data_IF_266588450067
#
_entry.id   IF_266588450067
#
_cell.length_a   1.000
_cell.length_b   1.000
_cell.length_c   1.000
_cell.angle_alpha   90.00
_cell.angle_beta   90.00
_cell.angle_gamma   90.00
#
_symmetry.space_group_name_H-M   'P 1'
#
loop_
_entity.id
_entity.type
_entity.pdbx_description
1 polymer ?
#
# COMPACT_ATOMS: atom_id res chain seq x y z
N UNK A 1 -8.50 2.33 6.52
CA UNK A 1 -8.98 2.45 7.85
C UNK A 1 -8.42 2.61 9.02
N UNK A 2 -8.30 3.52 9.51
CA UNK A 2 -7.01 3.99 11.14
C UNK A 2 -7.82 3.28 12.16
N UNK A 3 -7.30 2.56 13.34
CA UNK A 3 -8.27 2.11 14.02
C UNK A 3 -9.30 2.83 15.16
N UNK A 4 -9.10 4.16 15.43
CA UNK A 4 -10.43 4.84 15.41
C UNK A 4 -11.49 4.76 14.77
N UNK A 5 -11.40 5.18 13.38
CA UNK A 5 -12.52 4.64 11.99
C UNK A 5 -13.29 3.14 12.19
N UNK A 6 -12.07 2.22 12.39
CA UNK A 6 -12.82 0.66 12.65
C UNK A 6 -13.49 0.81 13.95
N UNK A 7 -13.42 1.06 14.86
CA UNK A 7 -13.86 1.25 15.59
C UNK A 7 -15.06 1.90 15.92
N UNK A 8 -15.04 3.18 15.64
CA UNK A 8 -16.12 4.04 15.46
C UNK A 8 -17.38 3.47 14.59
N UNK A 9 -17.29 3.03 13.17
CA UNK A 9 -18.11 1.66 12.37
C UNK A 9 -18.51 0.34 12.64
N UNK A 10 -17.86 -0.26 14.07
CA UNK A 10 -18.46 -1.23 14.23
C UNK A 10 -19.47 -0.79 15.79
N UNK A 11 -18.88 0.34 16.32
CA UNK A 11 -20.03 0.73 17.35
C UNK A 11 -20.95 1.41 16.88
N UNK A 12 -21.09 2.18 15.54
CA UNK A 12 -22.18 2.53 15.03
C UNK A 12 -23.28 1.66 14.49
N UNK A 13 -22.57 0.24 13.86
CA UNK A 13 -23.32 -0.75 13.73
C UNK A 13 -23.63 -1.38 14.68
N UNK A 14 -23.52 -1.59 15.89
CA UNK A 14 -24.40 -2.29 17.74
C UNK A 14 -25.01 -1.10 17.79
N UNK A 15 -24.86 -0.27 17.85
CA UNK A 15 -25.67 1.19 18.52
C UNK A 15 -27.16 1.01 17.62
N UNK A 16 -27.00 1.18 16.28
CA UNK A 16 -27.94 1.06 15.30
C UNK A 16 -28.91 -0.67 15.78
N UNK A 17 -28.18 -1.21 15.95
CA UNK A 17 -28.80 -3.13 16.09
C UNK A 17 -29.50 -2.58 17.18
N UNK A 18 -29.20 -2.34 18.35
CA UNK A 18 -29.98 -2.06 19.30
C UNK A 18 -30.99 -0.96 19.28
N UNK A 19 -30.88 0.03 18.73
CA UNK A 19 -31.91 1.05 18.67
C UNK A 19 -33.38 0.32 17.35
N UNK A 20 -32.54 -0.13 16.50
CA UNK A 20 -33.85 -1.28 15.63
C UNK A 20 -33.97 -2.20 16.59
N UNK A 21 -33.63 -2.83 17.75
CA UNK A 21 -34.19 -3.76 18.60
C UNK A 21 -35.06 -2.99 19.53
N UNK A 22 -35.72 -1.86 19.50
CA UNK A 22 -36.15 -1.09 20.47
C UNK A 22 -35.62 -0.55 21.85
N UNK A 23 -34.49 -0.16 21.95
CA UNK A 23 -34.00 0.33 22.71
C UNK A 23 -34.12 2.05 22.35
N UNK A 24 -33.76 2.85 23.81
CA UNK A 24 -34.20 3.96 22.99
C UNK A 24 -32.34 4.48 22.79
N UNK A 25 -32.26 5.69 22.39
CA UNK A 25 -30.67 6.06 21.96
C UNK A 25 -29.50 6.08 22.99
N UNK A 26 -30.09 6.74 23.76
CA UNK A 26 -29.45 6.09 25.14
C UNK A 26 -28.57 4.70 25.53
N UNK A 27 -29.91 3.96 25.58
CA UNK A 27 -29.66 2.59 26.09
C UNK A 27 -28.92 2.03 25.19
N UNK A 28 -28.79 2.55 24.25
CA UNK A 28 -28.57 1.55 22.61
C UNK A 28 -26.80 2.10 22.43
N UNK A 29 -26.58 3.43 23.40
CA UNK A 29 -25.29 4.11 23.21
C UNK A 29 -24.39 3.27 24.79
N UNK A 30 -25.05 3.11 25.48
CA UNK A 30 -24.03 2.44 26.71
C UNK A 30 -23.90 0.92 26.36
N UNK A 31 -25.16 0.32 25.85
CA UNK A 31 -24.96 -0.73 25.56
C UNK A 31 -23.75 -1.51 24.32
N UNK A 32 -23.58 -0.62 23.53
CA UNK A 32 -23.04 -0.12 22.25
C UNK A 32 -21.72 -0.30 22.75
N UNK A 33 -21.21 0.57 23.36
CA UNK A 33 -19.63 0.57 24.40
C UNK A 33 -19.65 -0.31 25.30
N UNK A 34 -20.39 -1.06 26.21
CA UNK A 34 -20.14 -2.27 27.01
C UNK A 34 -19.52 -3.30 25.46
N UNK A 35 -20.25 -3.64 24.52
CA UNK A 35 -20.57 -4.57 23.57
C UNK A 35 -19.52 -4.22 22.71
N UNK A 36 -18.59 -3.71 22.80
CA UNK A 36 -17.88 -2.88 21.47
C UNK A 36 -16.72 -3.66 21.43
N UNK A 37 -16.25 -4.28 23.15
CA UNK A 37 -15.05 -4.47 23.59
C UNK A 37 -15.52 -5.72 24.36
N UNK A 38 -16.64 -6.44 24.29
CA UNK A 38 -16.46 -7.47 24.37
C UNK A 38 -15.86 -8.54 24.61
N UNK A 39 -16.44 -10.11 24.54
CA UNK A 39 -15.97 -11.01 23.76
C UNK A 39 -16.69 -11.19 22.73
N UNK A 40 -15.82 -11.86 21.56
CA UNK A 40 -17.09 -12.27 19.98
C UNK A 40 -17.67 -12.80 19.90
N UNK A 41 -18.35 -13.74 21.51
CA UNK A 41 -19.24 -14.50 21.77
C UNK A 41 -20.54 -13.53 22.06
N UNK A 42 -19.78 -12.51 22.77
CA UNK A 42 -21.41 -11.52 22.72
C UNK A 42 -21.68 -10.11 21.89
N UNK A 43 -20.93 -10.48 20.83
CA UNK A 43 -20.94 -9.54 19.72
C UNK A 43 -20.06 -8.35 19.64
N UNK A 44 -18.81 -8.73 20.75
CA UNK A 44 -17.75 -7.92 20.52
C UNK A 44 -16.82 -8.22 20.13
N UNK A 45 -15.66 -7.23 19.64
CA UNK A 45 -14.69 -7.28 18.75
C UNK A 45 -13.28 -8.56 19.58
N UNK A 46 -13.91 -8.43 21.18
CA UNK A 46 -12.68 -9.37 22.09
C UNK A 46 -11.57 -8.61 22.29
N UNK A 47 -10.89 -7.65 21.80
CA UNK A 47 -9.73 -6.87 22.32
C UNK A 47 -10.62 -5.69 22.08
N UNK A 48 -9.15 -4.73 22.58
CA UNK A 48 -9.39 -3.32 22.34
C UNK A 48 -7.68 -2.67 22.40
N UNK A 49 -7.47 -1.88 21.38
CA UNK A 49 -5.62 -1.50 21.65
C UNK A 49 -5.95 -0.40 21.66
N UNK A 50 -6.65 0.53 22.56
CA UNK A 50 -6.65 1.71 23.16
C UNK A 50 -6.52 2.03 24.90
N UNK A 51 -6.47 2.49 25.46
CA UNK A 51 -6.16 2.68 26.99
C UNK A 51 -7.51 4.19 27.23
N UNK A 52 -8.14 3.76 27.97
CA UNK A 52 -9.60 4.96 28.07
C UNK A 52 -9.11 5.40 29.66
N UNK A 53 -9.41 6.55 29.77
CA UNK A 53 -9.39 6.49 30.99
C UNK A 53 -10.36 6.34 31.96
N UNK A 54 -10.21 5.84 33.54
CA UNK A 54 -10.68 5.13 34.35
C UNK A 54 -12.15 6.33 34.52
N UNK A 55 -13.42 5.31 34.23
CA UNK A 55 -14.69 6.20 34.46
C UNK A 55 -15.58 7.07 33.08
N UNK A 56 -14.74 6.38 32.23
CA UNK A 56 -15.03 7.51 30.82
C UNK A 56 -15.94 6.54 29.91
N UNK A 57 -16.04 7.11 28.87
CA UNK A 57 -16.68 5.89 27.95
C UNK A 57 -15.93 5.77 26.71
N UNK A 58 -15.56 4.70 25.72
CA UNK A 58 -14.51 4.63 24.46
C UNK A 58 -15.06 5.46 23.39
N UNK A 59 -16.56 5.44 23.41
CA UNK A 59 -17.22 5.79 21.90
C UNK A 59 -17.96 7.07 22.58
N UNK A 60 -18.06 8.18 22.25
CA UNK A 60 -18.60 9.37 22.67
C UNK A 60 -20.25 8.78 22.18
N UNK A 61 -21.12 9.95 22.51
CA UNK A 61 -22.63 9.48 21.91
C UNK A 61 -22.95 10.40 21.18
N UNK A 62 -21.81 11.12 19.88
CA UNK A 62 -21.71 11.68 18.51
C UNK A 62 -21.03 10.48 17.76
N UNK A 63 -20.71 9.02 18.57
CA UNK A 63 -20.20 8.28 17.58
C UNK A 63 -18.17 8.15 17.31
N UNK A 64 -18.15 9.35 18.52
CA UNK A 64 -16.64 9.45 18.03
C UNK A 64 -15.50 8.70 19.46
N UNK A 65 -14.38 8.22 18.81
CA UNK A 65 -13.40 7.39 20.07
C UNK A 65 -12.99 8.89 20.77
N UNK A 66 -13.09 8.92 22.08
CA UNK A 66 -12.83 9.63 23.00
C UNK A 66 -11.57 10.01 22.80
N UNK A 67 -11.54 11.74 22.80
CA UNK A 67 -9.79 12.39 22.76
C UNK A 67 -9.13 11.96 23.93
N UNK A 68 -9.54 11.61 24.92
CA UNK A 68 -8.70 11.05 26.20
C UNK A 68 -8.25 10.04 25.82
N UNK A 69 -8.74 9.54 24.57
CA UNK A 69 -8.23 7.48 24.49
C UNK A 69 -6.96 7.53 23.81
N UNK A 70 -5.93 6.86 24.56
CA UNK A 70 -4.42 6.82 24.02
C UNK A 70 -4.41 5.50 23.11
N UNK A 71 -3.97 5.44 22.31
CA UNK A 71 -3.42 4.49 21.37
C UNK A 71 -2.16 3.40 21.88
N UNK A 72 -2.84 2.03 22.18
CA UNK A 72 -1.56 1.50 22.74
C UNK A 72 -2.13 0.82 24.52
N UNK A 73 -2.65 -0.02 24.27
CA UNK A 73 -3.18 -1.00 25.35
C UNK A 73 -1.80 -1.86 26.57
N UNK A 74 -1.92 -1.52 27.55
CA UNK A 74 -0.67 -1.82 27.96
C UNK A 74 -1.35 -3.43 28.66
N UNK A 75 -0.68 -4.31 28.94
CA UNK A 75 -0.97 -5.70 29.38
C UNK A 75 0.10 -6.22 29.92
N UNK A 76 -0.28 -7.11 31.17
CA UNK A 76 0.86 -7.70 31.97
C UNK A 76 0.48 -9.30 31.74
N UNK A 77 1.24 -10.10 31.13
CA UNK A 77 1.75 -11.16 31.00
C UNK A 77 3.11 -11.72 31.29
N UNK A 78 3.34 -12.84 32.29
CA UNK A 78 3.86 -13.78 33.33
C UNK A 78 4.57 -12.17 33.46
N UNK A 79 4.48 -11.20 34.44
CA UNK A 79 5.44 -10.24 34.90
C UNK A 79 6.04 -9.45 33.97
N UNK A 80 5.53 -9.58 32.82
CA UNK A 80 6.19 -8.56 31.91
C UNK A 80 5.37 -7.40 31.12
N UNK A 81 5.50 -5.95 30.78
CA UNK A 81 4.64 -5.35 30.15
C UNK A 81 4.93 -5.71 28.71
N UNK A 82 3.57 -5.47 28.35
CA UNK A 82 3.17 -5.51 26.79
C UNK A 82 2.53 -4.42 25.91
N UNK A 83 2.70 -3.70 24.97
CA UNK A 83 1.72 -2.19 24.67
C UNK A 83 1.17 -3.40 23.38
N UNK A 84 0.16 -3.59 22.99
CA UNK A 84 -0.91 -3.82 22.25
C UNK A 84 -1.19 -2.60 21.84
N UNK A 85 -0.88 -2.65 20.26
CA UNK A 85 -0.79 -1.20 18.69
C UNK A 85 -0.89 -2.23 17.72
N UNK A 86 -1.92 -1.31 16.96
CA UNK A 86 -2.10 -1.97 15.87
C UNK A 86 -0.60 -2.02 14.99
N UNK A 87 -0.36 -2.92 14.19
CA UNK A 87 0.62 -2.61 13.38
C UNK A 87 -0.02 -1.67 11.40
N UNK A 88 0.50 -1.52 10.90
CA UNK A 88 0.70 -0.53 9.84
C UNK A 88 0.84 -1.26 8.46
N UNK A 89 0.00 -2.43 8.45
CA UNK A 89 0.79 -3.45 7.37
C UNK A 89 0.91 -2.72 5.65
N UNK A 90 0.19 -1.69 5.75
CA UNK A 90 0.42 -0.98 4.33
C UNK A 90 2.10 -0.36 4.43
N UNK A 91 2.30 0.06 5.50
CA UNK A 91 3.25 0.95 5.87
C UNK A 91 4.89 0.04 5.69
N UNK A 92 4.53 -1.17 6.07
CA UNK A 92 5.41 -2.38 6.16
C UNK A 92 5.61 -3.24 4.88
N UNK A 93 4.24 -3.24 4.13
CA UNK A 93 4.71 -3.82 3.13
C UNK A 93 4.71 -3.25 2.15
N UNK A 94 4.27 -1.54 1.42
CA UNK A 94 4.31 -0.95 0.44
C UNK A 94 5.39 0.33 1.05
N UNK A 95 5.83 0.89 -0.36
CA UNK A 95 7.08 2.18 -0.28
C UNK A 95 6.52 3.15 -1.23
N UNK A 96 7.05 3.95 -1.35
CA UNK A 96 6.70 5.38 -2.44
C UNK A 96 7.46 4.56 -2.94
N UNK A 97 7.68 4.72 -4.41
CA UNK A 97 8.21 4.40 -5.62
C UNK A 97 8.54 4.99 -6.18
N UNK A 98 9.56 4.90 -7.22
CA UNK A 98 10.48 6.26 -7.94
C UNK A 98 10.42 5.62 -9.64
N UNK A 99 9.58 6.14 -10.57
CA UNK A 99 10.23 5.93 -12.03
C UNK A 99 11.06 6.57 -12.69
N UNK A 100 12.00 6.44 -13.28
CA UNK A 100 12.88 7.13 -13.78
C UNK A 100 13.70 6.51 -15.35
N UNK A 101 13.23 7.54 -16.27
CA UNK A 101 13.26 6.66 -17.76
C UNK A 101 14.44 8.43 -18.72
N UNK A 102 15.16 7.29 -19.17
CA UNK A 102 16.59 8.07 -19.53
C UNK A 102 16.78 7.91 -20.67
N UNK A 103 16.28 9.07 -21.82
CA UNK A 103 16.32 8.53 -23.22
C UNK A 103 17.48 9.17 -24.40
N UNK A 104 18.52 8.98 -25.11
CA UNK A 104 19.44 9.78 -25.90
C UNK A 104 19.13 9.08 -27.07
N UNK A 105 19.11 10.01 -28.17
CA UNK A 105 19.41 9.39 -29.52
C UNK A 105 20.22 10.08 -30.19
N UNK A 106 20.98 9.70 -31.08
CA UNK A 106 21.51 10.88 -32.34
C UNK A 106 20.96 10.50 -33.43
N UNK A 107 20.80 11.46 -34.23
CA UNK A 107 20.83 10.86 -35.71
C UNK A 107 21.81 11.77 -36.59
N UNK A 108 22.35 10.93 -37.71
CA UNK A 108 23.12 11.77 -38.77
C UNK A 108 23.15 11.52 -40.27
N UNK A 109 22.92 12.62 -41.29
CA UNK A 109 23.13 11.99 -42.41
C UNK A 109 24.36 12.50 -43.13
N UNK A 110 24.78 12.25 -44.19
CA UNK A 110 25.61 12.28 -45.29
C UNK A 110 25.34 11.83 -46.31
N UNK A 111 25.33 12.97 -46.96
CA UNK A 111 25.17 12.30 -48.80
C UNK A 111 24.42 11.08 -49.13
N UNK A 112 24.59 9.84 -49.07
CA UNK A 112 24.14 8.32 -49.68
C UNK A 112 24.49 7.58 -48.02
N UNK A 113 23.95 8.20 -46.70
CA UNK A 113 24.40 7.01 -46.16
C UNK A 113 23.48 7.89 -44.62
N UNK A 114 22.59 7.65 -44.13
CA UNK A 114 22.32 7.58 -42.87
C UNK A 114 21.80 6.93 -41.82
N UNK A 115 22.47 7.26 -40.46
CA UNK A 115 22.53 6.59 -39.22
C UNK A 115 21.59 7.37 -38.23
N UNK A 116 21.09 6.17 -37.62
CA UNK A 116 19.90 6.76 -36.25
C UNK A 116 20.91 5.19 -35.22
N UNK A 117 20.94 6.16 -33.83
CA UNK A 117 21.24 5.63 -32.64
C UNK A 117 20.39 5.61 -31.68
N UNK A 118 19.76 5.15 -30.65
CA UNK A 118 19.20 5.69 -29.19
C UNK A 118 19.35 4.81 -28.37
N UNK A 119 19.78 5.09 -27.62
CA UNK A 119 19.62 4.80 -26.29
C UNK A 119 18.49 4.73 -25.13
N UNK A 120 17.80 4.06 -24.08
CA UNK A 120 16.83 4.34 -23.25
C UNK A 120 17.49 3.08 -22.19
N UNK A 121 17.36 3.78 -21.13
CA UNK A 121 17.61 3.69 -19.70
C UNK A 121 16.23 3.72 -18.55
N UNK A 122 15.79 2.71 -17.98
CA UNK A 122 14.68 2.94 -17.35
C UNK A 122 14.46 1.90 -16.41
N UNK A 123 14.63 2.53 -14.91
CA UNK A 123 14.79 2.16 -13.74
C UNK A 123 13.12 2.16 -13.00
N UNK A 124 12.80 1.29 -12.52
CA UNK A 124 10.92 1.45 -12.30
C UNK A 124 11.16 0.85 -10.84
N UNK A 125 11.24 1.59 -9.49
CA UNK A 125 11.01 0.34 -8.30
C UNK A 125 9.96 0.69 -8.23
N UNK A 126 9.69 -0.80 -7.44
CA UNK A 126 8.19 -1.43 -7.40
C UNK A 126 7.45 -0.54 -6.12
N UNK A 127 6.37 -0.81 -5.85
CA UNK A 127 5.49 -0.58 -4.76
C UNK A 127 5.88 -1.10 -3.69
N UNK A 128 5.60 -2.46 -3.81
CA UNK A 128 6.38 -3.35 -2.55
C UNK A 128 7.73 -3.23 -2.65
N UNK A 129 8.19 -3.94 -1.58
CA UNK A 129 9.47 -4.11 -1.04
C UNK A 129 10.10 -5.29 -2.14
N UNK A 130 11.00 -4.98 -3.01
CA UNK A 130 11.69 -6.58 -3.60
C UNK A 130 11.64 -6.72 -4.85
N UNK A 131 10.19 -5.81 -5.42
CA UNK A 131 9.81 -5.58 -6.97
C UNK A 131 10.52 -4.64 -7.51
N UNK A 132 11.37 -4.67 -8.41
CA UNK A 132 12.07 -3.87 -8.84
C UNK A 132 12.48 -4.13 -10.34
N UNK A 133 12.55 -3.21 -11.01
CA UNK A 133 12.92 -3.52 -12.77
C UNK A 133 14.12 -2.71 -13.51
N UNK A 134 14.92 -3.23 -13.74
CA UNK A 134 15.83 -2.31 -14.88
C UNK A 134 15.59 -2.83 -15.99
N UNK A 135 15.55 -2.29 -17.48
CA UNK A 135 15.42 -1.77 -18.47
C UNK A 135 16.51 -1.38 -19.37
N UNK A 136 17.94 -2.11 -19.80
CA UNK A 136 18.57 -0.79 -20.98
C UNK A 136 17.85 -1.53 -22.42
N UNK A 137 17.74 -0.63 -23.19
CA UNK A 137 17.34 -0.59 -24.79
C UNK A 137 18.37 0.12 -25.64
N UNK A 138 18.84 -0.20 -26.83
CA UNK A 138 19.75 -0.05 -27.54
C UNK A 138 18.80 -0.29 -28.93
N UNK A 139 19.24 0.91 -29.79
CA UNK A 139 18.43 1.07 -31.09
C UNK A 139 19.86 1.28 -32.70
N UNK A 140 19.88 0.47 -33.77
CA UNK A 140 20.65 1.11 -34.35
C UNK A 140 19.95 0.94 -35.67
N UNK A 141 20.53 1.70 -36.42
CA UNK A 141 20.17 2.04 -37.88
C UNK A 141 20.63 2.33 -38.84
N UNK A 142 20.83 1.97 -39.63
CA UNK A 142 21.91 2.41 -41.00
C UNK A 142 21.31 2.09 -42.33
N UNK A 143 21.48 3.42 -43.20
CA UNK A 143 20.75 2.92 -44.53
C UNK A 143 21.98 3.67 -45.01
N UNK A 144 22.32 3.01 -46.27
CA UNK A 144 23.63 3.41 -47.39
C UNK A 144 23.27 2.93 -49.07
N UNK A 145 22.85 4.35 -49.58
CA UNK A 145 22.37 4.14 -50.72
C UNK A 145 23.97 3.84 -51.71
N UNK A 146 24.67 3.22 -52.00
CA UNK A 146 25.78 3.20 -52.96
C UNK A 146 25.85 3.53 -54.22
N UNK A 147 24.59 2.48 -54.99
CA UNK A 147 24.26 3.14 -56.40
C UNK A 147 22.84 3.76 -56.20
N UNK A 148 22.21 4.52 -57.70
CA UNK A 148 21.00 4.90 -57.87
C UNK A 148 19.88 3.27 -57.17
N UNK A 149 20.58 2.48 -57.77
CA UNK A 149 19.58 1.37 -58.02
C UNK A 149 19.60 0.46 -56.76
N UNK A 150 20.79 0.36 -55.76
CA UNK A 150 21.42 -0.58 -55.13
C UNK A 150 21.10 0.59 -53.54
N UNK A 151 20.39 0.14 -52.60
CA UNK A 151 20.38 0.71 -50.93
C UNK A 151 20.67 -0.31 -49.94
N UNK A 152 22.08 -0.77 -48.99
CA UNK A 152 21.48 -1.28 -48.18
C UNK A 152 20.82 -0.83 -46.70
N UNK A 153 20.03 -1.38 -46.04
CA UNK A 153 19.64 -0.73 -44.88
C UNK A 153 20.32 -2.28 -43.98
N UNK A 154 20.30 -1.80 -42.55
CA UNK A 154 20.83 -2.45 -41.54
C UNK A 154 20.20 -2.01 -40.22
N UNK A 155 19.73 -2.65 -39.27
CA UNK A 155 18.82 -2.17 -38.09
C UNK A 155 19.08 -3.36 -36.97
N UNK A 156 19.40 -2.69 -36.46
CA UNK A 156 19.78 -3.78 -34.88
C UNK A 156 18.96 -3.06 -33.41
N UNK A 157 18.37 -4.24 -33.12
CA UNK A 157 17.78 -3.76 -31.29
C UNK A 157 18.39 -4.69 -30.31
N UNK A 158 18.70 -3.99 -29.46
CA UNK A 158 19.04 -4.96 -28.13
C UNK A 158 18.52 -4.57 -27.17
N UNK A 159 17.61 -5.30 -26.17
CA UNK A 159 17.33 -5.14 -25.15
C UNK A 159 17.68 -6.43 -24.32
N UNK A 160 18.03 -5.56 -22.84
CA UNK A 160 18.17 -6.31 -21.47
C UNK A 160 17.34 -6.10 -20.43
N UNK A 161 17.14 -7.02 -19.46
CA UNK A 161 16.10 -6.06 -18.45
C UNK A 161 16.91 -7.02 -16.92
N UNK A 162 16.31 -6.33 -16.22
CA UNK A 162 16.53 -7.24 -14.85
C UNK A 162 15.21 -7.19 -14.08
N UNK A 163 14.61 -7.65 -13.60
CA UNK A 163 14.16 -7.66 -12.56
C UNK A 163 13.94 -8.67 -11.40
N UNK A 164 13.29 -7.93 -10.15
CA UNK A 164 13.16 -8.72 -9.10
C UNK A 164 11.67 -8.86 -8.78
N UNK A 165 11.52 -10.18 -8.27
CA UNK A 165 10.20 -10.53 -8.00
C UNK A 165 9.52 -11.11 -7.14
N UNK A 166 9.00 -10.77 -6.22
CA UNK A 166 8.47 -11.46 -4.82
C UNK A 166 8.07 -12.79 -5.27
N UNK A 167 8.97 -13.98 -4.78
CA UNK A 167 9.04 -15.06 -4.80
C UNK A 167 7.69 -15.43 -3.97
N UNK A 168 6.58 -16.02 -4.01
CA UNK A 168 5.37 -16.11 -3.44
C UNK A 168 5.17 -17.17 -3.09
N UNK A 169 6.32 -18.53 -4.01
CA UNK A 169 6.56 -19.78 -3.89
C UNK A 169 6.76 -20.36 -2.04
N UNK A 170 7.01 -19.86 -1.40
CA UNK A 170 7.29 -20.24 -0.14
C UNK A 170 5.88 -20.43 1.10
N UNK A 171 4.85 -20.16 0.66
CA UNK A 171 3.61 -19.93 1.09
C UNK A 171 3.07 -21.55 0.92
N UNK A 172 3.22 -22.27 1.85
CA UNK A 172 3.04 -23.87 1.47
C UNK A 172 3.02 -24.28 2.91
#
# INVERSE_FOLDING_TARGET
TNPAQFYELHYSALKNYYVNSGMSIGEAHLRANTNLTANANDGGLGYMVYTVPSGQEFIGINGKVNPAATLGRRLVYEGKEYYIRPDDWTDAAFRSSLRQEYNASISGQTGNASIYGSFCYLNNEGIAYNSDMDRYTARLRVDYQAKKWLKFSANANYTHFRYNQIDDSGAG
#
